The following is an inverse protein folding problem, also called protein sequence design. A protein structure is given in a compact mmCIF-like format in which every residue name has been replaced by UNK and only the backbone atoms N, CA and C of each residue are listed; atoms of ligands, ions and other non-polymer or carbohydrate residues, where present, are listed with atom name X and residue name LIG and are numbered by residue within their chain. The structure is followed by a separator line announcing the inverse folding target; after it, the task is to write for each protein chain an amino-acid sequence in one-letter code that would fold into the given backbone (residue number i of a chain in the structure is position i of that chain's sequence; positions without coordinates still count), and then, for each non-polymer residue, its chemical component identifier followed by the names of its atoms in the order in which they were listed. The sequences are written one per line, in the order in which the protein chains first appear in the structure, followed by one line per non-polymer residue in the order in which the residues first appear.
data_IF_664940086307
#
_entry.id   IF_664940086307
#
_cell.length_a   1.000
_cell.length_b   1.000
_cell.length_c   1.000
_cell.angle_alpha   90.00
_cell.angle_beta   90.00
_cell.angle_gamma   90.00
#
_symmetry.space_group_name_H-M   'P 1'
#
loop_
_entity.id
_entity.type
_entity.pdbx_description
1 polymer ?
#
# COMPACT_ATOMS: atom_id res chain seq x y z
N UNK A 1 -14.37 -27.36 -3.81
CA UNK A 1 -13.49 -27.88 -2.82
C UNK A 1 -11.82 -27.39 -3.09
N UNK A 2 -11.81 -27.78 -3.61
CA UNK A 2 -9.88 -27.91 -4.13
C UNK A 2 -9.58 -26.16 -3.78
N UNK A 3 -10.29 -25.12 -5.00
CA UNK A 3 -9.93 -23.72 -4.18
C UNK A 3 -9.81 -23.52 -3.34
N UNK A 4 -10.78 -23.51 -2.74
CA UNK A 4 -10.62 -23.10 -1.17
C UNK A 4 -9.99 -23.75 -0.04
N UNK A 5 -9.47 -24.99 -0.28
CA UNK A 5 -8.04 -25.30 -0.43
C UNK A 5 -6.80 -24.96 -0.48
N UNK A 6 -7.03 -24.37 -1.52
CA UNK A 6 -5.27 -23.70 -1.97
C UNK A 6 -5.19 -22.65 -1.26
N UNK A 7 -6.59 -21.68 -1.47
CA UNK A 7 -6.74 -20.46 -0.89
C UNK A 7 -6.24 -20.17 0.63
N UNK A 8 -7.18 -21.29 1.49
CA UNK A 8 -6.41 -21.03 3.07
C UNK A 8 -5.00 -21.95 3.21
N UNK A 9 -4.77 -22.78 2.20
CA UNK A 9 -3.16 -23.12 2.61
C UNK A 9 -2.14 -21.83 2.02
N UNK A 10 -2.59 -21.11 1.36
CA UNK A 10 -1.33 -20.22 0.95
C UNK A 10 -1.22 -19.28 1.43
N UNK A 11 -2.63 -18.61 1.45
CA UNK A 11 -3.10 -17.05 2.46
C UNK A 11 -2.59 -17.49 3.76
N UNK A 12 -1.81 -18.12 5.09
CA UNK A 12 -1.45 -18.20 5.89
C UNK A 12 -0.92 -17.06 6.64
N UNK A 13 -0.82 -16.82 7.81
CA UNK A 13 -0.34 -15.66 8.57
C UNK A 13 1.76 -14.94 7.77
N UNK A 14 2.34 -15.84 7.61
CA UNK A 14 3.23 -15.09 7.62
C UNK A 14 3.32 -14.88 6.04
N UNK A 15 2.64 -15.79 4.98
CA UNK A 15 2.49 -15.27 3.73
C UNK A 15 2.13 -13.72 3.32
N UNK A 16 0.99 -13.31 4.08
CA UNK A 16 -0.05 -12.51 4.06
C UNK A 16 1.20 -11.22 4.77
N UNK A 17 1.99 -11.48 5.86
CA UNK A 17 3.02 -10.76 6.37
C UNK A 17 3.97 -10.13 5.57
N UNK A 18 4.18 -11.37 4.68
CA UNK A 18 5.22 -10.72 3.49
C UNK A 18 4.84 -9.95 2.23
N UNK A 19 3.69 -10.41 2.30
CA UNK A 19 2.69 -9.67 0.68
C UNK A 19 2.40 -8.16 1.42
N UNK A 20 1.83 -8.14 2.22
CA UNK A 20 1.52 -6.64 3.53
C UNK A 20 3.10 -5.71 3.03
N UNK A 21 4.18 -6.69 3.64
CA UNK A 21 5.62 -5.89 3.75
C UNK A 21 6.37 -5.67 2.36
N UNK A 22 5.93 -6.41 1.51
CA UNK A 22 6.40 -6.21 -0.12
C UNK A 22 5.50 -5.08 -0.71
N UNK A 23 4.20 -5.16 -0.68
CA UNK A 23 2.97 -4.24 -1.17
C UNK A 23 3.72 -2.65 -0.89
N UNK A 24 3.30 -2.54 0.59
CA UNK A 24 3.59 -1.35 1.47
C UNK A 24 5.05 -0.61 1.09
N UNK A 25 6.68 -1.37 0.89
CA UNK A 25 7.47 -0.73 1.34
C UNK A 25 8.53 -0.73 -0.36
N UNK A 26 7.64 -1.36 -0.58
CA UNK A 26 8.42 -1.71 -2.93
C UNK A 26 7.19 -1.15 -3.39
N UNK A 27 5.96 -1.26 -2.98
CA UNK A 27 5.15 -0.90 -4.68
C UNK A 27 4.64 0.51 -4.40
N UNK A 28 4.32 0.40 -3.04
CA UNK A 28 3.55 2.03 -2.89
C UNK A 28 4.73 3.32 -2.84
N UNK A 29 5.61 3.24 -2.21
CA UNK A 29 6.79 4.49 -2.66
C UNK A 29 6.71 5.16 -4.03
N UNK A 30 6.59 6.20 -3.80
CA UNK A 30 6.13 7.06 -5.18
C UNK A 30 7.57 7.26 -6.02
N UNK A 31 7.61 6.48 -7.20
CA UNK A 31 8.75 6.67 -7.51
C UNK A 31 8.98 8.02 -8.27
N UNK A 32 10.63 7.54 -8.81
CA UNK A 32 11.48 9.21 -9.63
C UNK A 32 10.58 9.77 -10.57
N UNK A 33 9.97 8.83 -11.37
CA UNK A 33 8.89 9.49 -12.75
C UNK A 33 8.12 9.75 -12.11
N UNK A 34 6.78 9.30 -11.11
CA UNK A 34 6.14 9.79 -10.51
C UNK A 34 6.57 11.26 -9.92
N UNK A 35 7.17 11.55 -8.94
CA UNK A 35 7.67 12.89 -8.53
C UNK A 35 7.96 13.64 -9.61
N UNK A 36 8.51 13.60 -10.34
CA UNK A 36 8.70 14.23 -11.87
C UNK A 36 7.58 14.43 -12.25
N UNK A 37 6.82 13.66 -12.66
CA UNK A 37 5.64 14.39 -13.27
C UNK A 37 4.58 14.82 -12.30
N UNK A 38 4.70 14.80 -10.99
CA UNK A 38 3.89 15.65 -9.88
C UNK A 38 4.55 17.28 -10.09
N UNK A 39 5.86 17.19 -10.23
CA UNK A 39 6.75 18.82 -10.35
C UNK A 39 6.56 19.44 -11.70
N UNK A 40 6.63 18.45 -12.67
CA UNK A 40 6.24 19.31 -14.50
C UNK A 40 4.53 19.57 -14.51
N UNK A 41 4.05 18.57 -14.07
CA UNK A 41 2.54 18.64 -14.09
C UNK A 41 1.49 18.02 -13.14
N UNK A 42 0.97 18.68 -12.01
CA UNK A 42 0.72 18.42 -10.82
C UNK A 42 -0.74 17.60 -11.34
N UNK A 43 -1.35 18.60 -12.33
CA UNK A 43 -2.77 17.70 -12.66
C UNK A 43 -3.26 16.76 -13.61
N UNK A 44 -1.63 16.46 -14.26
CA UNK A 44 -1.54 15.19 -14.91
C UNK A 44 -1.68 14.02 -13.90
N UNK A 45 -0.43 14.31 -12.74
CA UNK A 45 -0.33 13.45 -11.33
C UNK A 45 -1.40 12.90 -10.70
N UNK A 46 -2.54 13.94 -10.83
CA UNK A 46 -3.94 13.96 -9.61
C UNK A 46 -4.51 13.57 -10.77
N UNK A 47 -4.39 13.38 -12.28
CA UNK A 47 -5.24 12.77 -12.58
C UNK A 47 -5.27 11.14 -13.10
N UNK A 48 -4.30 10.92 -12.91
CA UNK A 48 -3.29 9.56 -12.46
C UNK A 48 -4.21 8.32 -11.34
N UNK A 49 -4.31 9.38 -10.64
CA UNK A 49 -4.67 9.05 -8.80
C UNK A 49 -6.27 8.87 -9.64
N UNK A 50 -7.11 10.09 -9.82
CA UNK A 50 -8.06 10.07 -9.74
C UNK A 50 -9.12 9.11 -10.74
N UNK A 51 -8.54 8.06 -11.90
CA UNK A 51 -8.98 7.44 -12.56
C UNK A 51 -9.27 6.51 -12.22
N UNK A 52 -10.85 6.17 -12.20
CA UNK A 52 -11.34 4.80 -11.98
C UNK A 52 -10.75 3.11 -12.19
N UNK A 53 -10.52 3.85 -13.62
CA UNK A 53 -9.48 2.41 -14.32
C UNK A 53 -7.87 2.40 -14.41
N UNK A 54 -7.56 3.35 -12.97
CA UNK A 54 -6.16 3.29 -13.42
C UNK A 54 -4.75 2.36 -12.74
N UNK A 55 -5.36 1.31 -12.01
CA UNK A 55 -5.15 0.22 -11.96
C UNK A 55 -4.62 -0.93 -13.09
N UNK A 56 -5.59 0.02 -14.24
CA UNK A 56 -4.48 -1.49 -15.40
C UNK A 56 -3.66 -0.31 -16.03
N UNK A 57 -3.33 0.38 -15.82
CA UNK A 57 -1.99 0.97 -16.43
C UNK A 57 -0.94 1.41 -15.53
N UNK A 58 -1.29 1.83 -14.31
CA UNK A 58 -0.27 2.04 -13.11
C UNK A 58 -0.22 0.62 -12.27
N UNK A 59 1.19 0.26 -11.97
CA UNK A 59 1.70 -0.84 -11.10
C UNK A 59 1.24 -0.60 -9.25
N UNK A 60 1.32 0.53 -9.13
CA UNK A 60 1.16 1.08 -7.75
C UNK A 60 -0.43 0.93 -7.38
N UNK A 61 -1.43 1.58 -8.41
CA UNK A 61 -2.68 1.18 -8.23
C UNK A 61 -3.20 0.22 -8.41
N UNK A 62 -2.13 -0.99 -8.97
CA UNK A 62 -2.53 -1.97 -9.36
C UNK A 62 -2.50 -2.70 -8.22
N UNK A 63 -1.42 -2.67 -7.34
CA UNK A 63 -0.58 -3.39 -6.25
C UNK A 63 -1.44 -2.65 -5.24
N UNK A 64 -1.99 -1.29 -4.75
CA UNK A 64 -2.84 -0.68 -3.99
C UNK A 64 -4.38 -1.58 -3.94
N UNK A 65 -5.20 -1.63 -5.32
CA UNK A 65 -6.26 -3.05 -5.44
C UNK A 65 -6.17 -3.81 -4.57
N UNK A 66 -5.09 -4.85 -5.07
CA UNK A 66 -4.42 -5.72 -4.40
C UNK A 66 -4.35 -5.93 -2.46
N UNK A 67 -3.64 -4.82 -2.38
CA UNK A 67 -3.66 -4.63 -0.90
C UNK A 67 -5.19 -4.41 -0.40
N UNK A 68 -6.30 -4.10 -0.53
CA UNK A 68 -7.38 -3.08 -0.27
C UNK A 68 -8.26 -4.70 -0.25
N UNK A 69 -8.07 -5.58 -1.28
CA UNK A 69 -8.73 -6.63 -1.24
C UNK A 69 -8.36 -7.85 -0.41
N UNK A 70 -6.83 -7.97 -0.02
CA UNK A 70 -5.96 -8.93 0.65
C UNK A 70 -6.81 -8.13 2.11
N UNK A 71 -7.00 -6.96 2.28
CA UNK A 71 -7.24 -6.21 3.87
C UNK A 71 -8.47 -6.71 4.42
N UNK A 72 -9.27 -6.12 3.09
CA UNK A 72 -10.85 -6.51 3.04
C UNK A 72 -11.23 -8.51 4.06
N UNK A 73 -10.36 -9.10 3.55
CA UNK A 73 -10.59 -10.61 3.62
C UNK A 73 -9.67 -11.55 4.78
N UNK A 74 -8.55 -10.63 5.31
CA UNK A 74 -7.50 -11.05 6.18
C UNK A 74 -7.54 -10.00 6.93
N UNK A 75 -8.26 -8.76 7.63
CA UNK A 75 -8.58 -7.82 8.40
C UNK A 75 -7.62 -8.24 9.62
N UNK A 76 -8.09 -9.61 10.21
CA UNK A 76 -7.61 -9.63 11.41
C UNK A 76 -6.21 -9.93 11.52
N UNK A 77 -5.99 -10.48 10.75
CA UNK A 77 -4.18 -10.73 10.49
C UNK A 77 -3.28 -9.52 10.40
N UNK A 78 -4.11 -8.50 9.00
CA UNK A 78 -3.41 -7.56 8.53
C UNK A 78 -3.35 -6.29 8.96
N UNK A 79 -4.41 -6.16 9.73
CA UNK A 79 -4.66 -5.46 10.96
C UNK A 79 -3.47 -4.78 12.14
N UNK A 80 -3.45 -6.00 12.50
CA UNK A 80 -1.75 -5.73 13.64
C UNK A 80 -0.49 -6.05 12.71
N UNK A 81 -0.22 -5.76 11.54
CA UNK A 81 0.87 -5.92 10.74
C UNK A 81 0.80 -4.36 10.50
N UNK A 82 -0.21 -3.73 9.59
CA UNK A 82 -0.34 -2.33 9.91
C UNK A 82 -0.61 -1.43 10.52
N UNK A 83 -0.50 -1.76 11.97
CA UNK A 83 -0.25 -1.02 13.07
C UNK A 83 1.24 -1.23 13.47
N UNK A 84 1.62 -1.90 13.60
CA UNK A 84 2.97 -2.32 13.89
C UNK A 84 4.00 -1.49 12.79
N UNK A 85 3.58 -1.10 11.34
CA UNK A 85 4.34 -0.34 10.30
C UNK A 85 4.47 1.04 10.91
N UNK A 86 3.25 1.30 11.36
CA UNK A 86 2.94 2.83 11.67
C UNK A 86 3.90 3.09 13.07
N UNK A 87 4.21 2.18 14.08
CA UNK A 87 4.48 1.95 15.49
C UNK A 87 6.10 2.33 14.54
N UNK A 88 6.39 1.65 13.62
CA UNK A 88 7.76 1.75 13.51
C UNK A 88 8.15 2.96 12.44
N UNK A 89 7.39 3.71 11.94
CA UNK A 89 7.79 4.65 11.09
C UNK A 89 6.82 6.08 11.60
N UNK A 90 6.55 6.55 12.92
CA UNK A 90 5.79 7.53 13.54
C UNK A 90 6.92 8.51 13.22
N UNK A 91 8.19 8.16 14.06
CA UNK A 91 9.39 9.55 14.32
C UNK A 91 9.08 10.06 13.33
N UNK A 92 9.70 11.14 13.75
CA UNK A 92 9.90 12.62 12.83
C UNK A 92 11.28 12.31 12.04
N UNK A 93 10.80 12.48 10.39
CA UNK A 93 11.93 12.00 9.43
C UNK A 93 13.01 13.70 9.16
N UNK A 94 14.30 13.45 8.96
CA UNK A 94 14.46 14.99 8.83
C UNK A 94 13.95 14.88 6.87
N UNK A 95 13.71 17.12 6.57
CA UNK A 95 13.57 16.71 5.29
C UNK A 95 14.55 16.81 4.11
N UNK A 96 15.65 16.35 4.09
CA UNK A 96 16.57 16.25 3.46
C UNK A 96 17.27 14.24 3.03
N UNK A 97 16.13 13.67 3.85
CA UNK A 97 15.74 12.13 3.54
C UNK A 97 14.61 11.55 2.83
N UNK A 98 15.05 11.96 1.49
CA UNK A 98 13.20 11.66 0.74
C UNK A 98 13.37 10.39 1.00
N UNK A 99 13.98 9.34 1.11
CA UNK A 99 13.70 7.59 1.14
C UNK A 99 13.00 7.33 2.32
N UNK A 100 13.54 8.19 3.97
CA UNK A 100 12.38 7.78 4.57
C UNK A 100 11.08 8.61 4.44
N UNK A 101 11.04 9.61 3.86
CA UNK A 101 9.82 10.63 3.40
C UNK A 101 8.84 9.33 3.20
N UNK A 102 9.41 9.19 1.82
CA UNK A 102 9.03 8.36 1.12
C UNK A 102 7.92 6.86 1.63
N UNK A 103 9.19 6.18 2.46
CA UNK A 103 8.75 4.85 3.27
C UNK A 103 7.79 5.24 4.28
N UNK A 104 7.53 6.41 4.96
CA UNK A 104 6.60 6.99 5.59
C UNK A 104 5.54 7.27 5.02
N UNK A 105 5.44 8.38 3.69
CA UNK A 105 3.66 8.61 2.97
C UNK A 105 3.69 7.03 2.76
N UNK A 106 4.41 6.07 2.38
CA UNK A 106 3.76 4.58 1.60
C UNK A 106 3.05 4.13 2.70
N UNK A 107 3.58 3.74 3.94
CA UNK A 107 2.98 3.20 5.23
C UNK A 107 1.33 4.54 5.64
N UNK A 108 1.55 5.34 5.43
CA UNK A 108 0.54 6.68 5.71
C UNK A 108 -0.88 5.95 4.83
N UNK A 109 -0.28 6.02 3.47
CA UNK A 109 -1.32 5.91 2.09
C UNK A 109 -1.69 4.56 2.22
N UNK A 110 -1.35 3.39 2.73
CA UNK A 110 -1.80 1.93 3.59
C UNK A 110 -2.61 2.20 4.51
N UNK A 111 -2.34 3.19 5.23
CA UNK A 111 -3.34 3.23 6.44
C UNK A 111 -4.62 4.22 5.57
N UNK A 112 -4.62 4.86 4.89
CA UNK A 112 -5.36 5.58 4.15
C UNK A 112 -6.61 4.84 3.07
N UNK A 113 -6.06 4.10 2.28
CA UNK A 113 -6.50 2.96 1.73
C UNK A 113 -7.25 1.90 2.91
N UNK A 114 -6.76 1.21 4.23
CA UNK A 114 -7.65 0.34 4.96
C UNK A 114 -8.55 1.18 5.44
N UNK A 115 -8.35 2.24 5.51
CA UNK A 115 -9.45 3.42 6.78
C UNK A 115 -10.75 2.50 7.17
N UNK A 116 -10.87 2.42 6.06
CA UNK A 116 -12.69 1.65 6.29
C UNK A 116 -12.83 0.12 7.01
N UNK A 117 -11.85 -0.54 6.68
CA UNK A 117 -11.87 -1.81 7.15
C UNK A 117 -11.58 -1.64 8.61
N UNK A 118 -10.24 -0.52 9.17
CA UNK A 118 -9.79 -0.46 10.82
C UNK A 118 -10.82 0.05 10.92
N UNK A 119 -11.88 0.72 10.50
CA UNK A 119 -12.52 1.38 11.40
C UNK A 119 -13.76 0.80 12.21
N UNK A 120 -14.27 -0.34 11.00
CA UNK A 120 -14.87 -1.78 11.47
C UNK A 120 -14.61 -2.51 12.30
#
# INVERSE_FOLDING_TARGET
MEAHQIKLAFFVPPTLNEMCHKLVTHYFPLTREELRLWDENPEGFAATDEGGESWKYSLRHCTQTLFVTLFHEYREVLSSILLEMIRSNHDPVPPSDLEAILRKDAVYNAVGLAAFDLYD
#
